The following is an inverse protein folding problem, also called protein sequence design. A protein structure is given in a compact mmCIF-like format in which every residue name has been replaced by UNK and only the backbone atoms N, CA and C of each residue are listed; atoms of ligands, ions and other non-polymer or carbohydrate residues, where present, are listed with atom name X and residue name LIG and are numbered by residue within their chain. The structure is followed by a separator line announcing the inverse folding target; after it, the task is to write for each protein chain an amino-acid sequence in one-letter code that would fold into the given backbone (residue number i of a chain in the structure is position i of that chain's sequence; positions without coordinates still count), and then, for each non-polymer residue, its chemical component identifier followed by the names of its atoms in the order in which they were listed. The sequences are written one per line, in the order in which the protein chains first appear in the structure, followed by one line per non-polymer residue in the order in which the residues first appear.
data_IF_636879775169
#
_entry.id   IF_636879775169
#
_cell.length_a   1.000
_cell.length_b   1.000
_cell.length_c   1.000
_cell.angle_alpha   90.00
_cell.angle_beta   90.00
_cell.angle_gamma   90.00
#
_symmetry.space_group_name_H-M   'P 1'
#
loop_
_entity.id
_entity.type
_entity.pdbx_description
1 polymer ?
#
# COMPACT_ATOMS: atom_id res chain seq x y z
N UNK A 1 -6.27 29.14 13.05
CA UNK A 1 -6.56 27.60 13.06
C UNK A 1 -5.44 26.97 12.60
N UNK A 2 -4.66 26.46 13.86
CA UNK A 2 -3.53 25.42 13.32
C UNK A 2 -3.74 24.25 12.32
N UNK A 3 -2.97 24.75 11.28
CA UNK A 3 -3.16 23.70 10.38
C UNK A 3 -3.07 21.80 10.80
N UNK A 4 -3.92 20.89 11.32
CA UNK A 4 -4.03 19.92 11.46
C UNK A 4 -3.24 18.98 10.39
N UNK A 5 -1.86 19.27 10.09
CA UNK A 5 -1.36 18.59 9.13
C UNK A 5 -2.04 18.75 7.73
N UNK A 6 -1.48 19.71 7.09
CA UNK A 6 -1.94 19.54 5.23
C UNK A 6 -1.75 18.39 4.68
N UNK A 7 -0.79 17.74 4.78
CA UNK A 7 -0.04 16.86 4.01
C UNK A 7 0.50 15.57 5.27
N UNK A 8 0.10 14.44 5.32
CA UNK A 8 0.60 12.93 5.68
C UNK A 8 0.97 12.17 4.64
N UNK A 9 1.97 11.60 5.29
CA UNK A 9 2.51 10.21 4.38
C UNK A 9 1.76 9.11 5.55
N UNK A 10 2.02 7.87 4.70
CA UNK A 10 1.41 6.44 6.14
C UNK A 10 1.61 5.66 4.87
N UNK A 11 1.11 4.28 5.49
CA UNK A 11 0.82 3.07 4.89
C UNK A 11 -0.58 3.09 5.09
N UNK A 12 -1.22 2.26 3.31
CA UNK A 12 -2.59 1.84 3.67
C UNK A 12 -2.98 0.57 4.21
N UNK A 13 -3.96 0.72 5.07
CA UNK A 13 -4.44 -0.65 6.05
C UNK A 13 -5.79 -1.26 5.27
N UNK A 14 -6.13 -2.76 5.47
CA UNK A 14 -7.36 -2.92 4.93
C UNK A 14 -8.50 -2.36 5.40
N UNK A 15 -9.41 -1.92 5.03
CA UNK A 15 -10.58 -1.25 4.74
C UNK A 15 -11.87 -1.69 4.36
N UNK A 16 -12.72 -1.76 5.69
CA UNK A 16 -14.03 -2.35 5.16
C UNK A 16 -15.32 -1.31 4.29
N UNK A 17 -14.86 -0.31 4.98
CA UNK A 17 -15.55 1.58 4.50
C UNK A 17 -15.13 1.38 3.08
N UNK A 18 -16.42 1.23 2.03
CA UNK A 18 -16.39 1.83 0.66
C UNK A 18 -16.30 3.28 0.65
N UNK A 19 -15.58 3.49 -0.37
CA UNK A 19 -15.26 4.68 -1.18
C UNK A 19 -14.33 5.19 -0.09
N UNK A 20 -13.37 4.80 0.74
CA UNK A 20 -12.39 5.47 1.71
C UNK A 20 -11.11 4.47 2.08
N UNK A 21 -10.44 4.72 1.99
CA UNK A 21 -9.04 4.14 2.60
C UNK A 21 -8.74 4.47 4.15
N UNK A 22 -8.08 3.14 4.62
CA UNK A 22 -7.71 3.59 5.96
C UNK A 22 -6.02 3.52 5.83
N UNK A 23 -5.17 4.63 6.81
CA UNK A 23 -3.91 5.25 6.77
C UNK A 23 -3.63 4.86 7.73
N UNK A 24 -2.65 4.39 7.97
CA UNK A 24 -1.70 4.39 9.54
C UNK A 24 -0.53 5.39 9.24
N UNK A 25 -0.43 6.28 9.87
CA UNK A 25 0.79 7.35 10.29
C UNK A 25 1.53 7.49 11.40
N UNK A 26 2.56 6.68 11.02
CA UNK A 26 3.52 6.70 12.33
C UNK A 26 4.52 7.93 12.76
N UNK A 27 4.19 8.20 14.14
CA UNK A 27 4.77 9.56 14.75
C UNK A 27 5.49 8.79 15.63
N UNK A 28 6.83 9.76 15.54
CA UNK A 28 7.53 9.62 16.98
C UNK A 28 7.51 10.33 17.74
N UNK A 29 6.92 10.03 18.95
CA UNK A 29 6.87 10.20 20.31
C UNK A 29 7.29 10.65 21.18
N UNK A 30 8.20 11.30 21.85
CA UNK A 30 9.30 11.26 22.69
C UNK A 30 9.07 11.28 24.06
N UNK A 31 9.31 10.15 24.68
CA UNK A 31 8.88 9.64 26.13
C UNK A 31 9.97 10.73 27.14
N UNK A 32 9.37 11.41 28.16
CA UNK A 32 10.41 12.12 28.86
C UNK A 32 11.04 11.41 29.44
N UNK A 33 10.12 10.34 30.27
CA UNK A 33 10.97 9.55 31.62
C UNK A 33 12.79 8.91 30.54
N UNK A 34 12.33 8.31 29.50
CA UNK A 34 13.81 7.13 29.03
C UNK A 34 14.26 8.37 28.15
N UNK A 35 14.06 9.59 27.45
CA UNK A 35 14.63 10.61 26.57
C UNK A 35 14.85 9.78 25.27
N UNK A 36 13.80 9.16 25.05
CA UNK A 36 13.92 7.85 23.52
C UNK A 36 12.41 8.12 22.61
N UNK A 37 12.51 8.40 21.28
CA UNK A 37 11.41 8.72 20.85
C UNK A 37 11.16 7.22 20.59
N UNK A 38 9.69 6.84 20.84
CA UNK A 38 9.04 5.85 20.34
C UNK A 38 7.67 5.71 19.26
N UNK A 39 7.60 4.93 18.62
CA UNK A 39 6.89 4.79 16.97
C UNK A 39 4.93 4.95 17.97
N UNK A 40 4.31 6.23 17.76
CA UNK A 40 3.35 5.84 17.97
C UNK A 40 2.67 5.61 16.66
N UNK A 41 1.20 5.47 16.15
CA UNK A 41 0.57 4.67 15.01
C UNK A 41 -0.76 5.74 14.99
N UNK A 42 -1.12 5.97 14.25
CA UNK A 42 -2.64 7.29 14.53
C UNK A 42 -3.00 6.74 13.27
N UNK A 43 -4.72 6.58 12.98
CA UNK A 43 -5.16 6.28 11.88
C UNK A 43 -5.87 7.05 11.65
N UNK A 44 -6.21 7.39 10.70
CA UNK A 44 -7.21 8.51 9.03
C UNK A 44 -7.86 7.72 8.14
N UNK A 45 -9.28 7.84 7.99
CA UNK A 45 -9.94 7.89 6.67
C UNK A 45 -9.61 8.68 5.99
N UNK A 46 -8.84 8.26 4.73
CA UNK A 46 -9.14 8.99 3.60
C UNK A 46 -9.97 8.80 2.25
N UNK A 47 -10.66 9.82 1.42
CA UNK A 47 -11.18 9.77 0.52
C UNK A 47 -10.78 8.94 -0.54
N UNK A 48 -11.23 7.56 -1.03
CA UNK A 48 -10.28 6.68 -1.96
C UNK A 48 -11.86 6.34 -2.92
N UNK A 49 -12.40 6.95 -3.57
CA UNK A 49 -13.98 6.34 -4.63
C UNK A 49 -13.45 5.17 -5.62
N UNK A 50 -11.85 5.68 -5.98
CA UNK A 50 -11.83 4.62 -7.17
C UNK A 50 -10.92 3.24 -6.66
N UNK A 51 -10.88 3.59 -5.29
CA UNK A 51 -9.99 2.37 -4.80
C UNK A 51 -8.32 2.35 -5.37
N UNK A 52 -7.91 3.24 -5.58
CA UNK A 52 -6.60 3.20 -6.23
C UNK A 52 -5.47 2.90 -5.32
N UNK A 53 -6.09 3.05 -4.00
CA UNK A 53 -4.89 2.73 -2.89
C UNK A 53 -5.34 0.98 -2.64
N UNK A 54 -4.08 0.25 -2.97
CA UNK A 54 -4.12 -1.21 -1.99
C UNK A 54 -3.62 -1.41 -0.72
N UNK A 55 -3.96 -2.52 0.09
CA UNK A 55 -3.45 -2.86 1.41
C UNK A 55 -1.52 -2.62 0.85
N UNK A 56 -0.96 -2.04 1.99
CA UNK A 56 0.53 -2.20 2.41
C UNK A 56 1.40 -1.08 1.26
N UNK A 57 0.43 -0.44 0.76
CA UNK A 57 0.82 1.06 -0.21
C UNK A 57 1.22 1.70 0.69
N UNK A 58 2.35 2.58 0.42
CA UNK A 58 3.06 3.84 1.01
C UNK A 58 2.11 5.27 0.05
N UNK A 59 0.94 5.81 0.61
CA UNK A 59 0.10 6.76 0.47
C UNK A 59 0.61 8.08 1.04
N UNK A 60 0.65 9.14 -0.12
CA UNK A 60 0.19 10.48 0.32
C UNK A 60 -1.08 11.20 0.77
N UNK A 61 -1.75 11.95 1.69
CA UNK A 61 -2.86 12.39 2.24
C UNK A 61 -2.67 14.00 2.32
N UNK A 62 -3.84 14.28 2.12
CA UNK A 62 -4.02 15.82 2.04
C UNK A 62 -5.44 16.26 2.78
N UNK A 63 -5.73 17.08 4.12
CA UNK A 63 -6.68 17.37 4.60
C UNK A 63 -7.74 17.74 3.25
N UNK A 64 -8.90 17.52 3.51
CA UNK A 64 -10.31 18.09 3.03
C UNK A 64 -10.11 19.42 3.77
N UNK A 65 -10.60 20.43 2.76
CA UNK A 65 -10.96 21.80 3.11
C UNK A 65 -12.22 21.69 4.21
N UNK A 66 -13.34 20.65 4.07
CA UNK A 66 -14.54 20.34 4.65
C UNK A 66 -14.37 18.98 5.03
N UNK A 67 -14.80 18.71 5.96
CA UNK A 67 -14.98 17.47 6.76
C UNK A 67 -15.96 16.69 6.12
N UNK A 68 -15.94 15.36 4.53
CA UNK A 68 -16.79 15.17 4.25
C UNK A 68 -17.78 14.18 4.95
N UNK A 69 -17.21 13.31 5.94
CA UNK A 69 -18.17 13.00 6.97
C UNK A 69 -17.43 12.95 8.02
N UNK A 70 -18.05 12.76 9.81
CA UNK A 70 -17.77 12.55 10.87
C UNK A 70 -16.34 11.56 11.03
N UNK A 71 -16.08 10.80 9.95
CA UNK A 71 -14.71 9.86 9.84
C UNK A 71 -13.93 9.94 8.46
N UNK A 72 -14.35 10.82 7.77
CA UNK A 72 -13.28 10.95 6.57
C UNK A 72 -13.07 12.27 7.01
N UNK A 73 -12.23 12.57 6.69
CA UNK A 73 -11.03 13.75 7.03
C UNK A 73 -9.87 13.88 6.07
N UNK A 74 -9.39 13.11 5.32
CA UNK A 74 -8.62 13.42 3.89
C UNK A 74 -8.82 13.02 3.39
N UNK A 75 -8.24 13.48 1.69
CA UNK A 75 -8.42 12.69 0.51
C UNK A 75 -6.90 12.00 0.14
N UNK A 76 -6.74 10.96 -0.65
CA UNK A 76 -6.19 10.27 -1.08
C UNK A 76 -5.53 10.98 -2.55
N UNK A 77 -3.98 11.86 -2.38
CA UNK A 77 -3.51 12.73 -3.12
C UNK A 77 -2.34 11.47 -4.52
N UNK A 78 -2.06 11.42 -3.81
CA UNK A 78 -1.06 9.95 -4.50
C UNK A 78 -0.04 8.58 -3.79
N UNK A 79 -0.43 7.47 -4.82
CA UNK A 79 0.87 5.98 -4.01
C UNK A 79 1.89 6.62 -4.64
N UNK A 80 2.71 6.38 -3.91
CA UNK A 80 3.90 7.11 -3.54
C UNK A 80 5.04 5.94 -4.19
N UNK A 81 4.72 4.53 -3.19
CA UNK A 81 5.55 3.56 -3.12
C UNK A 81 4.71 2.18 -3.24
N UNK A 82 4.25 1.37 -4.33
CA UNK A 82 3.21 0.42 -4.43
C UNK A 82 4.00 -0.54 -3.64
N UNK A 83 3.14 -1.70 -2.79
CA UNK A 83 3.86 -2.55 -2.59
C UNK A 83 4.34 -3.89 -3.73
N UNK A 84 5.44 -3.96 -3.66
CA UNK A 84 6.14 -4.95 -4.49
C UNK A 84 6.56 -4.32 -5.98
N UNK A 85 6.44 -3.42 -6.27
CA UNK A 85 6.53 -2.91 -7.47
C UNK A 85 7.30 -1.13 -7.37
N UNK A 86 8.06 -0.76 -6.41
CA UNK A 86 8.49 0.06 -6.04
C UNK A 86 9.57 0.74 -6.89
N UNK A 87 9.60 2.13 -7.32
CA UNK A 87 10.21 2.81 -8.05
C UNK A 87 10.85 3.57 -7.93
N UNK A 88 12.90 3.56 -7.73
CA UNK A 88 13.23 4.77 -6.65
C UNK A 88 12.84 6.16 -7.74
N UNK A 89 12.54 6.95 -6.96
CA UNK A 89 12.25 8.72 -6.94
C UNK A 89 13.77 8.82 -7.73
N UNK A 90 14.66 8.79 -7.60
CA UNK A 90 15.76 9.55 -7.91
C UNK A 90 15.72 8.99 -9.55
N UNK A 91 16.18 7.68 -9.83
CA UNK A 91 16.91 7.46 -10.97
C UNK A 91 15.86 7.38 -11.93
N UNK A 92 14.80 6.21 -11.70
CA UNK A 92 12.90 5.92 -12.24
C UNK A 92 13.38 5.05 -12.33
N UNK A 93 14.21 3.68 -11.97
CA UNK A 93 14.85 2.44 -11.91
C UNK A 93 13.57 1.74 -11.42
N UNK A 94 13.22 0.66 -11.52
CA UNK A 94 12.34 -0.58 -11.06
C UNK A 94 13.79 -1.23 -9.52
N UNK A 95 13.51 -1.19 -8.67
CA UNK A 95 14.32 -1.57 -7.67
C UNK A 95 13.70 -2.66 -6.77
N UNK A 96 14.34 -4.31 -6.46
CA UNK A 96 14.19 -5.05 -4.82
C UNK A 96 15.20 -4.80 -4.33
N UNK A 97 14.61 -4.47 -2.48
CA UNK A 97 14.91 -3.66 -1.76
C UNK A 97 16.10 -3.23 -1.96
N UNK A 98 17.37 -3.10 -1.97
CA UNK A 98 18.55 -2.43 -2.49
C UNK A 98 19.49 -2.68 -3.69
N UNK A 99 18.55 -3.58 -4.64
CA UNK A 99 19.56 -3.75 -5.91
C UNK A 99 18.50 -3.55 -6.75
N UNK A 100 18.68 -2.51 -8.05
CA UNK A 100 18.34 -2.22 -8.99
C UNK A 100 17.71 -3.79 -9.93
N UNK A 101 16.50 -3.91 -10.66
CA UNK A 101 16.18 -4.99 -11.66
C UNK A 101 16.65 -5.39 -12.66
N UNK A 102 17.74 -4.33 -13.18
CA UNK A 102 18.39 -4.11 -13.99
C UNK A 102 20.14 -5.19 -13.77
N UNK A 103 20.46 -4.69 -12.59
CA UNK A 103 21.70 -5.40 -12.37
C UNK A 103 21.40 -6.84 -11.60
N UNK A 104 20.06 -7.00 -11.31
CA UNK A 104 19.85 -8.58 -11.03
C UNK A 104 20.24 -9.47 -12.43
N UNK A 105 19.15 -8.57 -13.27
CA UNK A 105 19.48 -9.49 -14.57
C UNK A 105 20.81 -9.49 -15.04
N UNK A 106 21.34 -8.42 -15.02
CA UNK A 106 23.31 -9.01 -15.67
C UNK A 106 23.65 -9.89 -14.84
N UNK A 107 23.16 -9.83 -13.08
CA UNK A 107 24.27 -11.02 -12.98
C UNK A 107 23.92 -12.33 -12.84
N UNK A 108 22.29 -12.60 -13.48
CA UNK A 108 21.71 -13.73 -13.63
C UNK A 108 21.95 -14.11 -15.19
N UNK A 109 21.93 -13.42 -16.20
CA UNK A 109 22.76 -13.68 -17.45
C UNK A 109 24.20 -14.13 -17.30
N UNK A 110 25.22 -13.39 -16.63
CA UNK A 110 26.55 -13.61 -16.23
C UNK A 110 26.76 -15.13 -15.59
N UNK A 111 26.11 -15.28 -14.72
CA UNK A 111 26.00 -16.40 -13.90
C UNK A 111 25.72 -17.69 -14.47
N UNK A 112 24.56 -17.65 -15.29
CA UNK A 112 23.10 -18.43 -15.97
C UNK A 112 22.12 -18.22 -14.94
N UNK A 113 20.91 -18.23 -16.04
CA UNK A 113 19.70 -18.13 -15.69
C UNK A 113 18.68 -19.15 -15.12
N UNK A 114 19.11 -19.36 -14.20
CA UNK A 114 17.62 -20.50 -13.61
C UNK A 114 16.21 -21.24 -13.73
N UNK A 115 16.13 -21.97 -14.37
CA UNK A 115 14.76 -21.96 -14.97
C UNK A 115 13.68 -21.81 -14.04
N UNK A 116 13.98 -21.73 -12.77
CA UNK A 116 13.08 -21.13 -11.49
C UNK A 116 13.01 -19.75 -10.99
N UNK A 117 14.03 -19.07 -11.93
CA UNK A 117 14.24 -17.06 -11.55
C UNK A 117 13.12 -16.85 -12.04
N UNK A 118 12.93 -15.92 -11.18
CA UNK A 118 11.79 -14.69 -11.08
C UNK A 118 11.77 -13.92 -12.47
N UNK A 119 10.99 -14.16 -13.22
CA UNK A 119 10.90 -13.03 -14.37
C UNK A 119 10.43 -11.41 -14.50
N UNK A 120 10.50 -10.18 -14.08
CA UNK A 120 10.59 -9.30 -13.99
C UNK A 120 8.93 -8.47 -14.81
N UNK A 121 9.86 -8.95 -16.08
CA UNK A 121 9.26 -8.30 -17.18
C UNK A 121 8.07 -9.48 -17.90
N UNK A 122 7.34 -10.38 -17.52
CA UNK A 122 6.32 -11.49 -17.50
C UNK A 122 5.24 -11.04 -15.99
N UNK A 123 6.08 -10.60 -15.31
CA UNK A 123 5.54 -10.36 -13.66
C UNK A 123 3.92 -9.40 -13.76
N UNK A 124 3.32 -9.65 -12.80
CA UNK A 124 2.21 -8.18 -12.33
C UNK A 124 2.87 -7.35 -11.85
N UNK A 125 2.34 -5.74 -11.82
CA UNK A 125 2.86 -4.97 -11.13
C UNK A 125 2.84 -4.92 -9.30
N UNK A 126 2.04 -6.19 -9.49
CA UNK A 126 2.75 -6.24 -8.00
C UNK A 126 2.74 -7.93 -7.23
N UNK A 127 2.96 -8.90 -8.46
CA UNK A 127 3.50 -9.99 -8.36
C UNK A 127 2.48 -10.67 -7.60
N UNK A 128 3.08 -11.86 -7.09
CA UNK A 128 2.60 -12.83 -5.62
C UNK A 128 1.86 -12.05 -5.27
N UNK A 129 1.98 -11.00 -4.53
CA UNK A 129 1.70 -10.03 -3.18
C UNK A 129 0.13 -9.70 -3.37
N UNK A 130 -0.42 -9.17 -4.84
CA UNK A 130 -1.74 -9.34 -4.74
C UNK A 130 -2.26 -9.49 -4.40
N UNK A 131 -3.34 -9.72 -3.36
CA UNK A 131 -4.50 -10.84 -2.73
C UNK A 131 -3.96 -11.49 -2.08
N UNK A 132 -2.49 -11.59 -1.63
CA UNK A 132 -2.34 -12.62 -0.24
C UNK A 132 -2.54 -12.13 0.99
N UNK A 133 -3.11 -11.06 1.49
CA UNK A 133 -3.73 -10.92 2.54
C UNK A 133 -4.78 -9.85 3.09
N UNK A 134 -5.29 -9.23 1.59
CA UNK A 134 -6.36 -8.29 1.29
C UNK A 134 -7.24 -8.56 0.20
N UNK A 135 -8.35 -8.75 0.59
CA UNK A 135 -9.10 -9.15 -0.83
C UNK A 135 -10.19 -7.76 -0.75
N UNK A 136 -10.24 -6.61 0.01
CA UNK A 136 -10.89 -5.74 0.18
C UNK A 136 -11.29 -4.79 -1.10
N UNK A 137 -10.05 -4.63 -2.14
CA UNK A 137 -10.06 -4.70 -3.22
C UNK A 137 -11.38 -4.33 -3.81
N UNK A 138 -11.53 -5.77 -4.09
CA UNK A 138 -13.12 -6.85 -4.49
C UNK A 138 -14.30 -6.35 -4.48
N UNK A 139 -15.31 -6.82 -4.77
CA UNK A 139 -16.85 -6.63 -4.09
C UNK A 139 -17.11 -8.52 -3.74
N UNK A 140 -16.92 -8.47 -2.02
CA UNK A 140 -17.34 -9.31 -0.98
C UNK A 140 -18.80 -9.93 -1.01
N UNK A 141 -19.53 -11.14 -1.51
CA UNK A 141 -20.89 -11.61 -1.30
C UNK A 141 -20.71 -12.75 -0.50
N UNK A 142 -21.68 -13.39 -0.43
CA UNK A 142 -22.07 -14.14 0.47
C UNK A 142 -21.90 -15.58 -0.74
N UNK A 143 -21.59 -16.69 -0.43
CA UNK A 143 -22.10 -17.96 -0.90
C UNK A 143 -23.05 -18.67 -0.45
N UNK A 144 -23.77 -18.97 -1.40
CA UNK A 144 -24.99 -20.10 -0.54
C UNK A 144 -24.75 -21.35 -1.45
N UNK A 145 -23.83 -21.49 -2.47
CA UNK A 145 -24.07 -22.91 -2.43
C UNK A 145 -22.68 -23.51 -2.99
N UNK A 146 -22.29 -24.74 -2.69
CA UNK A 146 -20.77 -25.18 -3.30
C UNK A 146 -20.41 -26.05 -4.48
N UNK A 147 -20.32 -25.01 -5.73
CA UNK A 147 -19.98 -25.34 -6.75
C UNK A 147 -18.67 -25.72 -7.29
N UNK A 148 -17.90 -26.04 -6.24
CA UNK A 148 -16.58 -26.07 -6.53
C UNK A 148 -15.55 -25.96 -6.96
N UNK A 149 -15.74 -24.20 -7.20
CA UNK A 149 -15.29 -23.58 -7.81
C UNK A 149 -14.61 -22.51 -7.10
N UNK A 150 -13.06 -22.16 -7.42
CA UNK A 150 -12.47 -21.21 -6.41
C UNK A 150 -13.22 -19.88 -6.65
N UNK A 151 -13.60 -19.75 -5.30
CA UNK A 151 -14.24 -18.12 -5.74
C UNK A 151 -13.80 -17.43 -4.54
N UNK A 152 -12.84 -16.71 -4.54
CA UNK A 152 -11.57 -15.39 -3.65
C UNK A 152 -12.53 -14.83 -3.10
N UNK A 153 -13.59 -14.33 -3.46
CA UNK A 153 -14.21 -12.80 -2.79
C UNK A 153 -15.68 -13.28 -2.13
N UNK A 154 -15.71 -15.04 -1.91
CA UNK A 154 -16.81 -15.14 -0.96
C UNK A 154 -16.42 -15.06 -0.08
N UNK A 155 -17.41 -14.70 0.98
CA UNK A 155 -17.93 -14.49 2.62
C UNK A 155 -18.23 -16.07 2.86
#
# INVERSE_FOLDING_TARGET
MAARGLLLMGQCMPCIKHNASKIRIRRMELDKNLNMYFKKDTFYFAHDPQKLCKTGDVVLIRELPERMTRLITHSVEKVVYPLGDITDPITGKKVVVGKYREDIEMANQLFGKSDKAFDYEKAPPRGRLEGTKDFTHGETYIKYHEDGTEQPFAV
#
